data_IF_553656598747
#
_entry.id   IF_553656598747
#
_cell.length_a   1.000
_cell.length_b   1.000
_cell.length_c   1.000
_cell.angle_alpha   90.00
_cell.angle_beta   90.00
_cell.angle_gamma   90.00
#
_symmetry.space_group_name_H-M   'P 1'
#
loop_
_entity.id
_entity.type
_entity.pdbx_description
1 polymer ?
#
# COMPACT_ATOMS: atom_id res chain seq x y z
N UNK A 1 14.26 -6.08 8.44
CA UNK A 1 14.51 -5.79 7.24
C UNK A 1 16.02 -4.66 7.08
N UNK A 2 16.35 -4.70 6.04
CA UNK A 2 17.63 -4.28 5.36
C UNK A 2 17.19 -3.14 4.34
N UNK A 3 18.40 -1.92 4.67
CA UNK A 3 18.08 -0.50 3.91
C UNK A 3 16.63 -0.69 2.95
N UNK A 4 17.16 -1.68 1.68
CA UNK A 4 15.90 -1.49 0.70
C UNK A 4 15.12 -1.85 0.58
N UNK A 5 14.24 -2.91 1.61
CA UNK A 5 13.31 -3.44 2.23
C UNK A 5 12.48 -2.36 3.15
N UNK A 6 13.46 -1.46 3.73
CA UNK A 6 13.00 -0.37 4.83
C UNK A 6 12.20 0.80 3.58
N UNK A 7 13.43 1.13 2.55
CA UNK A 7 13.02 1.93 1.57
C UNK A 7 11.44 1.70 0.73
N UNK A 8 11.44 0.66 0.33
CA UNK A 8 10.22 -0.90 0.03
C UNK A 8 8.87 -0.13 0.47
N UNK A 9 8.91 -0.42 1.78
CA UNK A 9 7.95 -0.78 2.21
C UNK A 9 7.27 0.65 2.35
N UNK A 10 7.83 1.73 2.71
CA UNK A 10 7.71 3.27 2.65
C UNK A 10 7.08 3.62 1.62
N UNK A 11 7.63 3.26 0.69
CA UNK A 11 6.56 3.51 -1.07
C UNK A 11 5.73 2.86 -1.06
N UNK A 12 5.65 1.54 -0.45
CA UNK A 12 4.38 0.49 -0.86
C UNK A 12 2.97 1.28 0.10
N UNK A 13 3.41 1.44 1.19
CA UNK A 13 2.99 2.28 2.56
C UNK A 13 1.99 3.15 1.87
N UNK A 14 3.07 4.22 1.11
CA UNK A 14 2.60 5.61 0.78
C UNK A 14 1.65 5.59 -0.27
N UNK A 15 2.28 4.37 -1.40
CA UNK A 15 1.29 4.07 -2.73
C UNK A 15 -0.01 3.55 -2.39
N UNK A 16 -0.15 2.97 -1.37
CA UNK A 16 -1.81 2.13 -0.76
C UNK A 16 -2.28 3.38 -0.23
N UNK A 17 -2.28 4.40 0.31
CA UNK A 17 -2.79 5.31 0.82
C UNK A 17 -3.19 6.49 -0.45
N UNK A 18 -2.30 6.38 -1.41
CA UNK A 18 -2.78 7.06 -2.36
C UNK A 18 -3.38 6.22 -3.57
N UNK A 19 -3.83 4.76 -4.02
CA UNK A 19 -4.97 4.11 -3.91
C UNK A 19 -5.62 4.24 -3.31
N UNK A 20 -6.02 4.31 -1.84
CA UNK A 20 -7.43 4.29 -1.41
C UNK A 20 -7.62 5.50 -1.38
N UNK A 21 -7.18 6.86 -1.58
CA UNK A 21 -7.51 8.20 -1.99
C UNK A 21 -8.46 8.12 -2.91
N UNK A 22 -7.71 7.43 -4.09
CA UNK A 22 -7.74 7.38 -5.48
C UNK A 22 -9.49 6.55 -5.66
N UNK A 23 -9.18 5.44 -5.08
CA UNK A 23 -10.47 4.64 -5.09
C UNK A 23 -11.72 5.03 -3.84
N UNK A 24 -11.58 5.66 -3.25
CA UNK A 24 -12.72 5.70 -2.29
C UNK A 24 -12.99 7.60 -1.90
N UNK A 25 -11.97 8.57 -2.29
CA UNK A 25 -12.41 10.29 -2.45
C UNK A 25 -12.18 10.26 -0.65
N UNK A 26 -13.04 11.04 -0.21
CA UNK A 26 -12.55 11.47 0.57
C UNK A 26 -13.67 10.93 1.92
N UNK A 27 -14.18 9.74 1.82
CA UNK A 27 -14.53 8.61 2.23
C UNK A 27 -13.32 8.25 3.37
N UNK A 28 -12.31 7.80 3.34
CA UNK A 28 -11.46 7.16 3.65
C UNK A 28 -10.35 7.90 4.61
N UNK A 29 -9.88 7.46 5.80
CA UNK A 29 -8.75 8.10 6.75
C UNK A 29 -7.83 7.18 5.92
N UNK A 30 -6.76 8.07 5.71
CA UNK A 30 -5.30 7.52 5.51
C UNK A 30 -4.45 8.00 6.71
N UNK A 31 -4.87 8.68 7.92
CA UNK A 31 -3.96 8.86 8.63
C UNK A 31 -3.22 7.58 9.37
N UNK A 32 -3.64 6.29 9.26
CA UNK A 32 -2.69 5.43 9.26
C UNK A 32 -1.79 5.20 8.65
N UNK A 33 -2.01 5.26 7.65
CA UNK A 33 -0.95 5.05 6.57
C UNK A 33 0.49 6.22 6.60
N UNK A 34 0.45 7.62 7.02
CA UNK A 34 0.69 8.67 7.10
C UNK A 34 1.87 8.25 8.51
N UNK A 35 0.96 7.79 9.48
CA UNK A 35 1.82 6.97 10.87
C UNK A 35 2.78 6.29 10.87
N UNK A 36 2.01 4.84 9.87
CA UNK A 36 3.39 4.07 9.62
C UNK A 36 4.33 4.87 8.82
N UNK A 37 4.39 5.44 7.51
CA UNK A 37 5.48 5.78 6.72
C UNK A 37 6.44 6.72 7.28
N UNK A 38 5.71 7.53 8.53
CA UNK A 38 6.21 8.20 9.63
C UNK A 38 7.67 7.40 10.64
N UNK A 39 7.00 6.24 11.28
CA UNK A 39 6.85 5.41 12.22
C UNK A 39 8.28 4.11 11.52
N UNK A 40 8.02 3.59 10.15
CA UNK A 40 9.33 2.91 9.84
C UNK A 40 10.62 4.18 9.63
N UNK A 41 10.04 5.48 9.16
CA UNK A 41 11.41 6.39 8.38
C UNK A 41 12.25 6.06 9.60
N UNK A 42 11.71 6.96 10.94
CA UNK A 42 12.34 7.13 12.22
C UNK A 42 12.68 5.54 13.09
N UNK A 43 11.77 4.50 13.18
CA UNK A 43 12.43 3.43 13.53
C UNK A 43 13.94 2.92 12.99
N UNK A 44 13.92 2.86 11.59
CA UNK A 44 14.96 2.11 10.80
C UNK A 44 15.65 3.44 10.20
N UNK A 45 15.73 4.60 10.78
CA UNK A 45 16.98 5.61 10.51
C UNK A 45 17.13 6.33 8.94
N UNK A 46 16.11 6.09 8.05
CA UNK A 46 15.75 6.51 6.85
C UNK A 46 16.10 8.30 7.23
N UNK A 47 16.83 8.71 6.18
CA UNK A 47 16.88 10.52 5.40
C UNK A 47 15.66 11.07 5.96
N UNK A 48 15.33 11.94 6.72
CA UNK A 48 13.90 12.94 6.90
C UNK A 48 13.82 13.19 5.11
N UNK A 49 14.53 13.87 4.37
CA UNK A 49 13.93 14.05 2.67
C UNK A 49 12.94 12.50 2.22
N UNK A 50 13.40 11.74 2.46
CA UNK A 50 12.89 10.27 1.81
C UNK A 50 11.91 10.14 2.58
N UNK A 51 11.72 10.28 3.89
CA UNK A 51 10.30 9.75 4.26
C UNK A 51 8.87 11.03 4.04
N UNK A 52 9.43 12.64 4.19
CA UNK A 52 8.88 13.42 3.81
C UNK A 52 8.29 13.71 2.30
N UNK A 53 9.00 13.18 1.07
CA UNK A 53 9.00 12.76 -0.11
C UNK A 53 7.60 12.44 0.34
N UNK A 54 7.56 11.00 0.56
CA UNK A 54 5.97 9.87 0.68
C UNK A 54 5.04 10.42 0.97
N UNK A 55 5.40 11.18 2.73
CA UNK A 55 3.79 12.52 3.39
C UNK A 55 3.35 13.52 2.48
N UNK A 56 4.34 13.97 1.44
CA UNK A 56 4.09 15.13 1.05
C UNK A 56 3.17 14.66 -0.19
N UNK A 57 3.43 13.29 -0.68
CA UNK A 57 2.81 13.14 -1.57
C UNK A 57 1.48 12.39 -1.58
N UNK A 58 0.78 12.32 -0.50
CA UNK A 58 -0.27 11.71 0.50
C UNK A 58 -0.87 13.23 0.11
N UNK A 59 -0.40 13.82 0.68
CA UNK A 59 -1.10 15.16 0.95
C UNK A 59 -1.37 15.85 0.29
N UNK A 60 -0.53 15.99 -0.76
CA UNK A 60 -1.05 16.54 -2.03
C UNK A 60 -2.18 15.60 -2.47
N UNK A 61 -2.23 14.39 -3.04
CA UNK A 61 -3.36 13.39 -3.22
C UNK A 61 -4.65 14.04 -2.43
N UNK A 62 -4.44 13.68 -0.96
CA UNK A 62 -5.62 14.22 -0.47
C UNK A 62 -6.05 15.69 -0.76
N UNK A 63 -5.49 16.59 -0.94
CA UNK A 63 -5.88 18.16 -1.26
C UNK A 63 -6.01 17.90 -2.74
N UNK A 64 -5.84 16.80 -3.67
CA UNK A 64 -6.71 16.80 -5.20
C UNK A 64 -8.25 16.49 -4.92
N UNK A 65 -8.22 15.15 -3.97
CA UNK A 65 -9.46 14.73 -3.73
C UNK A 65 -10.44 15.28 -3.25
N UNK A 66 -10.10 16.35 -2.39
CA UNK A 66 -10.54 17.22 -1.59
C UNK A 66 -11.26 18.39 -2.44
N UNK A 67 -10.44 18.94 -3.09
CA UNK A 67 -10.80 19.93 -4.19
C UNK A 67 -11.66 19.53 -5.02
N UNK A 68 -11.90 18.65 -6.16
CA UNK A 68 -12.30 17.79 -6.89
C UNK A 68 -13.94 17.97 -6.97
N UNK A 69 -14.36 18.44 -7.93
CA UNK A 69 -15.99 19.08 -7.40
C UNK A 69 -16.63 17.97 -8.08
N UNK A 70 -15.87 16.88 -9.21
CA UNK A 70 -16.54 15.55 -9.15
C UNK A 70 -15.56 14.53 -9.44
N UNK A 71 -15.39 13.83 -8.32
CA UNK A 71 -14.82 12.52 -8.12
C UNK A 71 -14.42 11.74 -9.26
N UNK A 72 -14.73 11.59 -10.53
CA UNK A 72 -14.41 10.72 -11.64
C UNK A 72 -13.25 11.64 -12.46
N UNK A 73 -13.36 13.25 -12.08
CA UNK A 73 -12.48 13.74 -12.56
C UNK A 73 -11.45 14.71 -12.19
N UNK A 74 -11.01 13.76 -10.65
CA UNK A 74 -9.97 14.30 -9.93
C UNK A 74 -8.29 14.55 -10.70
N UNK A 75 -7.94 15.34 -10.31
CA UNK A 75 -6.26 15.16 -11.18
C UNK A 75 -5.33 14.51 -10.02
N UNK A 76 -5.26 13.07 -10.05
CA UNK A 76 -4.37 12.21 -9.31
C UNK A 76 -2.82 12.93 -8.76
N UNK A 77 -2.12 13.42 -8.35
CA UNK A 77 -0.93 13.19 -7.94
C UNK A 77 -0.18 11.81 -8.82
N UNK A 78 -0.44 10.92 -8.56
CA UNK A 78 0.36 9.46 -9.46
C UNK A 78 -0.86 8.94 -10.04
N UNK A 79 -0.27 8.13 -11.29
CA UNK A 79 -1.27 7.83 -12.27
C UNK A 79 -1.65 5.92 -11.50
N UNK A 80 -2.83 5.54 -12.15
CA UNK A 80 -3.01 4.74 -11.54
C UNK A 80 -2.14 3.19 -11.58
N UNK A 81 -1.72 3.27 -13.33
CA UNK A 81 -0.35 1.96 -13.21
C UNK A 81 0.61 2.33 -11.88
N UNK A 82 0.72 3.31 -11.78
CA UNK A 82 1.90 2.93 -10.31
C UNK A 82 1.21 2.70 -9.40
N UNK A 83 0.41 2.90 -9.17
CA UNK A 83 -0.08 2.56 -7.81
C UNK A 83 -0.84 0.95 -7.30
N UNK A 84 -0.61 0.15 -6.30
CA UNK A 84 -0.86 -1.21 -6.15
C UNK A 84 -2.06 -1.44 -5.94
N UNK A 85 -3.28 -1.04 -7.02
CA UNK A 85 -4.71 -1.17 -7.17
C UNK A 85 -4.83 -2.15 -6.96
N UNK A 86 -3.92 -3.51 -7.56
CA UNK A 86 -4.43 -4.81 -7.66
C UNK A 86 -3.58 -5.46 -6.71
N UNK A 87 -2.60 -5.03 -5.63
CA UNK A 87 -2.07 -5.11 -4.44
C UNK A 87 -2.08 -6.99 -4.88
N UNK A 88 -0.77 -8.01 -5.19
CA UNK A 88 -1.31 -9.36 -4.87
C UNK A 88 -0.64 -9.73 -3.30
N UNK A 89 -1.56 -10.17 -2.88
CA UNK A 89 -1.63 -10.81 -1.50
C UNK A 89 0.31 -11.59 -0.61
N UNK A 90 0.62 -11.53 -1.43
CA UNK A 90 2.26 -11.64 -1.80
C UNK A 90 2.50 -10.47 -1.14
N UNK A 91 2.21 -9.42 -1.85
CA UNK A 91 2.92 -7.91 -1.80
C UNK A 91 1.96 -7.33 -0.32
N UNK A 92 0.88 -7.76 -0.37
CA UNK A 92 0.45 -7.28 1.21
C UNK A 92 0.94 -7.84 2.09
N UNK A 93 1.25 -9.19 2.62
CA UNK A 93 1.80 -10.18 3.32
C UNK A 93 3.21 -9.47 3.60
N UNK A 94 3.95 -9.07 2.42
CA UNK A 94 5.30 -8.57 2.84
C UNK A 94 5.36 -7.28 3.37
N UNK A 95 4.00 -6.34 2.97
CA UNK A 95 3.79 -4.95 3.77
C UNK A 95 3.64 -5.40 5.52
N UNK A 96 2.26 -6.20 5.43
CA UNK A 96 2.07 -6.91 6.81
C UNK A 96 3.04 -7.09 7.72
N UNK A 97 4.23 -8.00 7.06
CA UNK A 97 5.41 -8.45 7.94
C UNK A 97 6.32 -7.17 7.90
N UNK A 98 6.35 -6.06 7.33
CA UNK A 98 7.09 -4.71 7.38
C UNK A 98 6.76 -3.66 8.51
N UNK A 99 5.38 -4.20 8.43
CA UNK A 99 4.82 -3.38 10.10
C UNK A 99 5.00 -3.56 11.23
N UNK A 100 4.93 -5.47 11.30
CA UNK A 100 5.44 -6.33 12.48
C UNK A 100 7.23 -5.94 12.81
N UNK A 101 7.51 -6.13 11.65
CA UNK A 101 9.33 -5.85 12.21
C UNK A 101 9.45 -4.40 12.57
N UNK A 102 8.79 -3.48 12.09
CA UNK A 102 9.03 -2.30 12.43
C UNK A 102 8.62 -2.22 13.77
N UNK A 103 7.02 -2.64 14.12
CA UNK A 103 6.61 -2.32 15.74
C UNK A 103 7.63 -3.00 16.92
N UNK A 104 8.71 -4.44 16.35
CA UNK A 104 9.48 -4.99 17.55
C UNK A 104 10.60 -3.89 17.08
N UNK A 105 10.75 -3.26 16.59
CA UNK A 105 11.92 -1.65 16.48
C UNK A 105 11.44 -0.71 17.75
N UNK A 106 10.31 -0.65 17.50
CA UNK A 106 9.48 0.38 18.09
C UNK A 106 9.43 0.53 19.83
N UNK A 107 9.84 1.57 20.60
CA UNK A 107 10.15 1.33 22.00
C UNK A 107 8.72 2.00 22.63
N UNK A 108 7.89 2.54 21.84
CA UNK A 108 6.53 2.99 22.25
C UNK A 108 5.11 2.00 22.08
N UNK A 109 4.93 2.13 23.02
CA UNK A 109 3.60 0.88 22.94
C UNK A 109 2.10 1.48 21.83
N UNK A 110 2.33 3.31 22.28
CA UNK A 110 1.53 3.33 21.19
C UNK A 110 1.61 3.38 19.50
N UNK A 111 3.31 3.37 19.12
CA UNK A 111 4.00 3.30 17.94
C UNK A 111 3.38 2.12 17.70
N UNK A 112 3.19 0.65 18.29
CA UNK A 112 3.11 -0.71 18.45
C UNK A 112 2.00 -0.73 17.95
N UNK A 113 0.79 -0.33 18.85
CA UNK A 113 -0.58 -0.20 18.20
C UNK A 113 -0.72 0.40 17.08
N UNK A 114 -0.17 1.11 16.67
CA UNK A 114 -0.56 2.01 15.08
C UNK A 114 -0.16 1.01 14.28
N UNK A 115 1.14 0.36 13.75
CA UNK A 115 1.59 -0.84 12.86
C UNK A 115 0.86 -2.12 13.22
N UNK A 116 0.36 -1.98 14.34
CA UNK A 116 -0.40 -3.48 14.46
C UNK A 116 -2.17 -2.98 13.85
N UNK A 117 -2.56 -2.04 14.11
CA UNK A 117 -3.77 -1.28 13.68
C UNK A 117 -3.92 -1.35 11.94
N UNK A 118 -3.17 -0.66 11.08
CA UNK A 118 -2.84 -0.90 9.98
C UNK A 118 -2.69 -2.13 9.14
N UNK A 119 -1.70 -3.12 9.83
CA UNK A 119 -1.43 -4.19 9.57
C UNK A 119 -2.48 -5.08 9.14
N UNK A 120 -3.51 -5.08 10.79
CA UNK A 120 -4.55 -5.68 10.83
C UNK A 120 -5.76 -4.89 9.60
N UNK A 121 -6.14 -3.96 9.18
CA UNK A 121 -6.28 -3.31 7.93
C UNK A 121 -6.35 -4.19 6.69
N UNK A 122 -5.25 -3.98 6.51
CA UNK A 122 -4.42 -5.02 5.31
C UNK A 122 -4.73 -6.75 5.20
N UNK A 123 -4.85 -6.99 6.44
CA UNK A 123 -4.99 -8.54 6.22
C UNK A 123 -6.30 -8.81 5.89
N UNK A 124 -7.59 -7.56 6.55
CA UNK A 124 -8.94 -7.91 6.40
C UNK A 124 -9.34 -7.34 5.07
N UNK A 125 -8.60 -6.61 3.86
CA UNK A 125 -8.21 -6.32 2.85
C UNK A 125 -8.02 -7.91 1.65
N UNK A 126 -7.12 -8.71 2.60
CA UNK A 126 -7.10 -9.62 1.38
C UNK A 126 -8.03 -10.90 2.00
N UNK A 127 -8.12 -11.59 0.94
CA UNK A 127 -9.16 -12.54 0.67
C UNK A 127 -8.33 -13.74 0.12
N UNK A 128 -7.88 -14.96 0.69
CA UNK A 128 -7.19 -15.89 0.41
C UNK A 128 -8.05 -16.76 -0.69
N UNK A 129 -9.31 -16.66 -0.22
CA UNK A 129 -10.22 -17.53 -1.64
C UNK A 129 -10.25 -16.58 -3.02
N UNK A 130 -10.30 -15.39 -3.08
CA UNK A 130 -9.89 -14.59 -4.15
C UNK A 130 -9.02 -14.91 -4.88
N UNK A 131 -7.71 -15.22 -3.84
CA UNK A 131 -6.29 -15.73 -4.28
C UNK A 131 -6.40 -16.80 -4.93
N UNK A 132 -7.10 -18.07 -4.49
CA UNK A 132 -7.17 -19.26 -5.46
C UNK A 132 -7.42 -19.13 -6.59
N UNK A 133 -8.84 -18.44 -6.13
CA UNK A 133 -10.05 -18.36 -7.40
C UNK A 133 -8.27 -17.79 -8.53
N UNK A 134 -8.13 -16.45 -8.71
CA UNK A 134 -7.06 -15.79 -9.03
C UNK A 134 -5.82 -16.42 -10.24
N UNK A 135 -5.41 -17.41 -9.10
CA UNK A 135 -4.10 -17.98 -9.62
C UNK A 135 -5.00 -19.64 -10.26
N UNK A 136 -6.22 -19.89 -10.42
CA UNK A 136 -6.87 -20.80 -10.88
C UNK A 136 -7.33 -20.47 -12.22
N UNK A 137 -8.10 -18.96 -12.68
CA UNK A 137 -8.18 -18.57 -13.56
C UNK A 137 -6.80 -18.14 -14.76
N UNK A 138 -5.94 -17.83 -13.80
CA UNK A 138 -4.47 -17.21 -14.86
C UNK A 138 -3.85 -18.61 -15.35
N UNK A 139 -3.71 -19.52 -14.39
CA UNK A 139 -3.22 -20.72 -14.79
C UNK A 139 -4.04 -21.60 -16.34
N UNK A 140 -5.76 -21.65 -16.15
CA UNK A 140 -6.18 -21.61 -17.05
C UNK A 140 -6.23 -21.19 -17.94
N UNK A 141 -5.89 -19.44 -18.29
CA UNK A 141 -6.04 -19.08 -19.26
C UNK A 141 -4.58 -19.11 -20.09
N UNK A 142 -2.92 -19.12 -19.50
CA UNK A 142 -2.18 -19.71 -19.95
C UNK A 142 -2.02 -20.98 -20.36
N UNK A 143 -2.62 -21.92 -20.01
CA UNK A 143 -3.23 -23.45 -20.88
C UNK A 143 -3.95 -22.69 -22.15
N UNK A 144 -4.93 -22.38 -22.07
CA UNK A 144 -5.77 -22.42 -23.39
C UNK A 144 -4.69 -21.53 -24.25
N UNK A 145 -4.17 -20.43 -24.30
CA UNK A 145 -3.25 -19.90 -24.61
C UNK A 145 -1.86 -20.60 -25.33
N UNK A 146 -1.48 -21.72 -24.96
CA UNK A 146 -0.91 -22.59 -24.99
C UNK A 146 -1.06 -23.69 -26.14
N UNK A 147 -2.44 -23.77 -26.28
CA UNK A 147 -3.28 -25.06 -26.61
C UNK A 147 -3.46 -24.08 -28.04
N UNK A 148 -4.20 -22.94 -28.59
CA UNK A 148 -4.12 -22.42 -29.80
C UNK A 148 -2.76 -21.66 -30.65
N UNK A 149 -1.31 -22.31 -29.99
CA UNK A 149 0.07 -21.88 -30.59
C UNK A 149 -0.15 -22.89 -31.22
N UNK A 150 -0.40 -24.37 -31.13
CA UNK A 150 0.16 -25.19 -31.39
C UNK A 150 -1.10 -26.23 -32.82
N UNK A 151 -1.61 -25.32 -33.28
CA UNK A 151 -2.56 -26.09 -34.21
C UNK A 151 -2.09 -24.68 -35.87
#
# INVERSE_FOLDING_TARGET
>A
MKAKQVCKLQENLAKEAIAYLMLYGTAVDVTPYRKAVTQVGTAWGLPIPDTQRWLDLIRQEEIAVTQAAEPEKVNHVMEEKDLPINASGLQTLDNIWGLFETAVKLNSADGRREMYALARELSECQNLTDWIIKSQTENEGAQVSMACTQN
#
